data_IF_162774990882
#
_entry.id   IF_162774990882
#
_cell.length_a   1.000
_cell.length_b   1.000
_cell.length_c   1.000
_cell.angle_alpha   90.00
_cell.angle_beta   90.00
_cell.angle_gamma   90.00
#
_symmetry.space_group_name_H-M   'P 1'
#
loop_
_entity.id
_entity.type
_entity.pdbx_description
1 polymer ?
#
# COMPACT_ATOMS: atom_id res chain seq x y z
N UNK A 1 -21.37 -23.76 34.91
CA UNK A 1 -20.56 -22.38 34.02
C UNK A 1 -19.51 -23.11 32.64
N UNK A 2 -19.61 -23.08 31.70
CA UNK A 2 -19.00 -23.12 30.44
C UNK A 2 -17.54 -22.62 30.97
N UNK A 3 -16.29 -23.06 31.15
CA UNK A 3 -14.81 -22.14 31.30
C UNK A 3 -14.87 -21.15 30.05
N UNK A 4 -14.41 -19.85 30.16
CA UNK A 4 -14.37 -19.15 28.53
C UNK A 4 -12.86 -19.55 28.59
N UNK A 5 -12.73 -19.81 27.37
CA UNK A 5 -11.51 -20.06 26.98
C UNK A 5 -10.35 -18.80 26.83
N UNK A 6 -9.23 -18.77 27.61
CA UNK A 6 -8.76 -18.12 27.86
C UNK A 6 -7.53 -17.40 27.19
N UNK A 7 -7.89 -18.11 25.82
CA UNK A 7 -6.77 -18.06 24.99
C UNK A 7 -7.63 -17.32 23.70
N UNK A 8 -8.56 -17.23 24.16
CA UNK A 8 -9.41 -15.90 23.23
C UNK A 8 -8.71 -14.77 22.95
N UNK A 9 -8.16 -14.35 21.91
CA UNK A 9 -7.46 -13.06 21.79
C UNK A 9 -8.48 -11.92 22.34
N UNK A 10 -8.06 -11.05 23.02
CA UNK A 10 -9.30 -10.53 23.79
C UNK A 10 -9.56 -9.41 22.83
N UNK A 11 -10.66 -8.97 22.45
CA UNK A 11 -10.92 -7.70 21.71
C UNK A 11 -10.74 -6.56 22.45
N UNK A 12 -9.72 -5.54 22.31
CA UNK A 12 -9.05 -4.13 22.42
C UNK A 12 -10.33 -3.46 22.78
N UNK A 13 -11.28 -3.26 24.23
CA UNK A 13 -12.64 -2.81 24.28
C UNK A 13 -11.71 -1.49 24.71
N UNK A 14 -12.72 -0.49 24.18
CA UNK A 14 -13.22 1.51 24.58
C UNK A 14 -12.42 1.56 26.19
N UNK A 15 -11.49 0.87 26.39
CA UNK A 15 -10.57 1.50 27.93
C UNK A 15 -8.91 1.98 27.80
N UNK A 16 -8.55 1.30 26.81
CA UNK A 16 -6.76 1.55 26.24
C UNK A 16 -6.77 2.77 25.41
N UNK A 17 -7.82 2.64 24.67
CA UNK A 17 -7.95 4.11 23.48
C UNK A 17 -8.83 4.92 23.91
N UNK A 18 -8.60 6.26 23.99
CA UNK A 18 -9.90 7.35 24.65
C UNK A 18 -9.58 8.44 23.43
N UNK A 19 -10.38 8.92 22.96
CA UNK A 19 -10.76 10.11 22.02
C UNK A 19 -10.30 9.59 20.46
N UNK A 20 -11.48 9.39 19.73
CA UNK A 20 -11.65 9.55 18.60
C UNK A 20 -12.13 10.81 17.66
N UNK A 21 -11.17 11.11 16.98
CA UNK A 21 -11.20 12.02 15.80
C UNK A 21 -11.50 11.77 14.65
N UNK A 22 -13.24 11.80 15.23
CA UNK A 22 -14.09 11.40 13.47
C UNK A 22 -13.65 12.97 13.07
N UNK A 23 -13.69 13.13 12.11
CA UNK A 23 -13.92 14.09 10.77
C UNK A 23 -15.21 14.56 11.22
N UNK A 24 -15.72 15.51 11.49
CA UNK A 24 -17.20 16.23 12.08
C UNK A 24 -18.29 16.30 11.10
N UNK A 25 -18.72 14.98 11.10
CA UNK A 25 -20.30 15.33 10.79
C UNK A 25 -21.42 14.63 11.66
N UNK A 26 -21.78 15.06 12.22
CA UNK A 26 -22.28 14.79 13.47
C UNK A 26 -24.11 13.91 13.44
N UNK A 27 -24.22 14.26 11.78
CA UNK A 27 -25.63 13.65 10.97
C UNK A 27 -25.72 12.34 10.77
N UNK A 28 -24.44 11.85 10.78
CA UNK A 28 -24.65 10.66 9.74
C UNK A 28 -23.98 9.58 9.70
N UNK A 29 -24.52 8.72 11.20
CA UNK A 29 -23.09 7.46 11.44
C UNK A 29 -23.32 6.65 10.21
N UNK A 30 -24.22 6.63 9.07
CA UNK A 30 -23.88 5.34 8.39
C UNK A 30 -23.14 5.76 7.21
N UNK A 31 -22.33 7.35 7.54
CA UNK A 31 -21.51 7.90 6.74
C UNK A 31 -19.66 8.34 7.81
N UNK A 32 -19.84 7.73 8.52
CA UNK A 32 -18.37 7.78 9.30
C UNK A 32 -17.55 7.02 8.55
N UNK A 33 -16.79 7.54 8.08
CA UNK A 33 -15.44 6.24 7.84
C UNK A 33 -15.02 5.27 8.33
N UNK A 34 -14.70 4.21 7.44
CA UNK A 34 -14.47 2.78 8.33
C UNK A 34 -14.02 2.67 8.96
N UNK A 35 -12.03 3.43 9.37
CA UNK A 35 -11.10 3.20 10.37
C UNK A 35 -11.82 4.64 11.03
N UNK A 36 -11.77 4.58 12.33
CA UNK A 36 -11.55 5.58 13.50
C UNK A 36 -9.99 5.49 14.19
N UNK A 37 -9.39 7.08 13.92
CA UNK A 37 -8.46 7.04 14.38
C UNK A 37 -8.65 7.29 15.97
N UNK A 38 -8.16 6.64 17.01
CA UNK A 38 -7.59 6.73 17.96
C UNK A 38 -6.45 7.17 18.45
N UNK A 39 -6.54 7.55 20.17
CA UNK A 39 -5.17 8.15 20.34
C UNK A 39 -5.22 6.96 21.56
N UNK A 40 -4.44 6.69 22.23
CA UNK A 40 -3.56 5.49 22.68
C UNK A 40 -3.44 6.77 24.04
N UNK A 41 -4.15 6.18 25.30
CA UNK A 41 -4.52 6.81 26.73
C UNK A 41 -3.12 7.82 27.02
N UNK A 42 -2.36 6.12 27.52
CA UNK A 42 -1.05 6.42 27.77
C UNK A 42 0.62 6.60 27.23
N UNK A 43 0.53 6.70 26.03
CA UNK A 43 1.51 7.40 25.14
C UNK A 43 1.16 8.12 24.14
N UNK A 44 -0.12 8.69 24.14
CA UNK A 44 -0.33 9.87 23.41
C UNK A 44 -0.39 9.09 21.86
N UNK A 45 -0.25 7.67 21.62
CA UNK A 45 -0.02 7.35 19.85
C UNK A 45 -1.37 7.18 19.00
N UNK A 46 -0.99 7.75 17.87
CA UNK A 46 -2.14 7.18 17.47
C UNK A 46 -2.83 6.07 16.54
N UNK A 47 -3.80 5.05 16.63
CA UNK A 47 -4.10 4.25 15.60
C UNK A 47 -4.90 4.11 15.02
N UNK A 48 -5.14 3.69 14.15
CA UNK A 48 -5.82 2.77 12.96
C UNK A 48 -6.58 1.70 13.73
N UNK A 49 -8.03 1.78 14.01
CA UNK A 49 -9.26 0.23 14.21
C UNK A 49 -9.46 -0.28 12.94
N UNK A 50 -9.88 -1.54 12.86
CA UNK A 50 -10.01 -2.39 11.66
C UNK A 50 -11.64 -2.45 13.07
N UNK A 51 -12.55 -2.49 11.30
CA UNK A 51 -13.88 -2.49 12.15
C UNK A 51 -13.98 -4.30 12.81
N UNK A 52 -13.59 -4.92 13.03
CA UNK A 52 -13.35 -5.83 13.96
C UNK A 52 -13.00 -5.50 15.13
N UNK A 53 -12.47 -4.74 15.65
CA UNK A 53 -11.80 -3.84 16.57
C UNK A 53 -10.63 -4.24 17.00
N UNK A 54 -9.46 -4.80 16.04
CA UNK A 54 -8.27 -4.72 16.28
C UNK A 54 -7.62 -3.58 15.40
N UNK A 55 -6.36 -3.07 16.07
CA UNK A 55 -5.34 -2.14 15.51
C UNK A 55 -4.84 -2.75 14.42
N UNK A 56 -4.97 -1.89 13.31
CA UNK A 56 -4.43 -2.66 12.03
C UNK A 56 -3.53 -1.41 11.24
N UNK A 57 -3.10 0.01 11.95
CA UNK A 57 -2.06 0.93 12.13
C UNK A 57 -1.60 1.86 13.02
N UNK A 58 -0.63 1.82 13.24
CA UNK A 58 -0.02 2.76 14.52
C UNK A 58 0.93 4.11 13.72
N UNK A 59 0.03 5.38 14.25
CA UNK A 59 1.39 6.59 14.16
C UNK A 59 1.49 6.70 12.31
N UNK A 60 0.25 6.45 11.81
CA UNK A 60 -0.19 6.59 10.20
C UNK A 60 0.54 7.73 9.49
N UNK A 61 0.13 8.96 9.64
CA UNK A 61 0.98 10.32 9.22
C UNK A 61 2.14 10.44 9.35
N UNK A 62 2.71 10.22 10.28
CA UNK A 62 3.87 9.94 10.77
C UNK A 62 5.10 8.96 9.43
N UNK A 63 4.68 8.10 9.88
CA UNK A 63 4.93 7.03 9.12
C UNK A 63 4.61 6.89 7.68
N UNK A 64 3.72 7.69 7.18
CA UNK A 64 3.30 7.69 5.61
C UNK A 64 4.33 8.62 5.03
N UNK A 65 4.74 9.76 6.06
CA UNK A 65 5.52 10.96 5.71
C UNK A 65 6.89 9.90 5.71
N UNK A 66 7.45 9.76 6.37
CA UNK A 66 8.78 8.79 6.94
C UNK A 66 9.18 7.63 5.36
N UNK A 67 7.92 7.14 5.23
CA UNK A 67 7.89 6.07 4.06
C UNK A 67 7.94 6.84 2.50
N UNK A 68 7.34 8.10 2.51
CA UNK A 68 7.49 9.16 1.05
C UNK A 68 9.17 9.56 1.14
N UNK A 69 9.51 10.18 2.13
CA UNK A 69 10.92 10.47 2.06
C UNK A 69 11.95 9.50 2.04
N UNK A 70 11.74 8.45 2.93
CA UNK A 70 12.61 7.36 2.16
C UNK A 70 12.63 6.66 0.39
N UNK A 71 11.26 6.52 0.08
CA UNK A 71 11.19 6.61 -0.91
C UNK A 71 11.86 7.39 -1.74
N UNK A 72 11.90 8.74 -1.19
CA UNK A 72 12.25 10.05 -2.35
C UNK A 72 13.84 9.96 -2.47
N UNK A 73 14.18 9.54 -1.02
CA UNK A 73 16.00 9.45 -0.98
C UNK A 73 16.54 8.75 -1.98
N UNK A 74 15.97 7.61 -1.69
CA UNK A 74 16.44 6.25 -3.13
C UNK A 74 16.34 6.61 -4.18
N UNK A 75 15.37 7.53 -4.99
CA UNK A 75 14.60 7.54 -6.24
C UNK A 75 15.97 8.96 -6.06
N UNK A 76 16.67 9.02 -5.35
CA UNK A 76 17.71 10.32 -5.81
C UNK A 76 18.86 9.04 -5.37
N UNK A 77 19.20 8.55 -4.64
CA UNK A 77 20.47 7.26 -4.19
C UNK A 77 20.58 6.88 -6.13
N UNK A 78 19.56 6.46 -6.40
CA UNK A 78 19.34 5.81 -7.45
C UNK A 78 19.39 6.32 -8.97
N UNK A 79 19.74 7.86 -8.83
CA UNK A 79 19.47 8.68 -10.34
C UNK A 79 18.44 8.65 -10.93
N UNK A 80 17.13 8.12 -10.24
CA UNK A 80 15.63 7.94 -10.66
C UNK A 80 14.79 8.62 -10.76
N UNK A 81 15.04 10.21 -10.88
CA UNK A 81 14.46 11.05 -10.47
C UNK A 81 13.01 11.26 -11.40
N UNK A 82 11.65 11.70 -10.95
CA UNK A 82 10.45 10.89 -11.48
C UNK A 82 9.71 11.83 -10.77
N UNK A 83 8.63 11.59 -11.05
CA UNK A 83 7.06 11.63 -10.12
C UNK A 83 6.51 10.59 -9.23
N UNK A 84 6.20 11.14 -8.20
CA UNK A 84 5.97 10.13 -7.18
C UNK A 84 4.77 10.23 -7.26
N UNK A 85 3.89 9.35 -7.29
CA UNK A 85 2.34 9.10 -6.79
C UNK A 85 1.76 8.34 -5.61
N UNK A 86 0.92 8.53 -5.08
CA UNK A 86 0.58 7.78 -3.85
C UNK A 86 -0.43 7.21 -3.91
N UNK A 87 -0.46 5.82 -4.46
CA UNK A 87 -1.92 4.63 -4.85
C UNK A 87 -2.85 4.74 -3.47
N UNK A 88 -3.62 4.86 -3.08
CA UNK A 88 -4.67 4.46 -2.47
C UNK A 88 -5.47 3.31 -3.19
N UNK A 89 -6.07 2.34 -2.20
CA UNK A 89 -6.57 1.01 -2.93
C UNK A 89 -7.80 1.07 -2.91
N UNK A 90 -8.47 2.05 -2.44
CA UNK A 90 -10.24 2.02 -1.99
C UNK A 90 -10.38 3.59 -0.97
N UNK A 91 -11.06 3.56 -0.47
CA UNK A 91 -11.68 5.42 0.25
C UNK A 91 -11.05 4.88 1.26
N UNK A 92 -10.33 3.67 2.14
CA UNK A 92 -10.22 3.52 3.34
C UNK A 92 -7.91 3.90 3.06
N UNK A 93 -8.07 4.79 4.30
CA UNK A 93 -6.40 5.16 4.83
C UNK A 93 -5.69 3.94 4.83
N UNK A 94 -6.54 2.60 5.19
CA UNK A 94 -5.56 1.48 5.61
C UNK A 94 -6.29 0.25 4.91
N UNK A 95 -5.62 -1.09 4.27
CA UNK A 95 -5.90 -1.65 3.72
C UNK A 95 -5.68 -3.06 4.19
N UNK A 96 -6.61 -3.64 5.30
CA UNK A 96 -6.63 -5.40 5.69
C UNK A 96 -6.33 -5.99 4.38
N UNK A 97 -4.95 -7.23 4.42
CA UNK A 97 -5.02 -7.89 4.15
C UNK A 97 -5.73 -9.93 4.30
N UNK A 98 -7.08 -9.75 4.04
CA UNK A 98 -8.16 -10.51 4.23
C UNK A 98 -7.76 -11.72 3.37
N UNK A 99 -7.49 -12.19 2.10
CA UNK A 99 -7.15 -13.32 1.51
C UNK A 99 -6.22 -12.19 0.23
N UNK A 100 -5.91 -13.26 -0.96
CA UNK A 100 -4.81 -13.11 -1.62
C UNK A 100 -5.77 -12.81 -2.79
N UNK A 101 -6.32 -12.08 -3.06
CA UNK A 101 -7.08 -11.06 -4.03
C UNK A 101 -6.60 -10.28 -4.56
N UNK A 102 -7.27 -9.56 -5.53
CA UNK A 102 -7.08 -8.22 -6.04
C UNK A 102 -7.28 -7.02 -5.06
N UNK A 103 -6.55 -6.28 -4.26
CA UNK A 103 -6.78 -5.15 -3.73
C UNK A 103 -7.11 -4.17 -4.47
N UNK A 104 -7.26 -4.21 -5.18
CA UNK A 104 -7.63 -2.72 -6.41
C UNK A 104 -9.10 -2.69 -6.62
N UNK A 105 -9.64 -1.98 -6.36
CA UNK A 105 -11.10 -1.85 -6.85
C UNK A 105 -11.51 -1.47 -8.04
N UNK A 106 -10.43 -0.49 -8.57
CA UNK A 106 -10.25 -0.07 -10.03
C UNK A 106 -9.08 0.27 -10.40
N UNK A 107 -8.54 -0.05 -11.78
CA UNK A 107 -7.49 0.28 -11.90
C UNK A 107 -7.03 1.79 -12.44
N UNK A 108 -5.63 2.16 -11.53
CA UNK A 108 -5.46 3.58 -11.75
C UNK A 108 -4.53 4.40 -13.25
N UNK A 109 -4.79 4.93 -13.75
CA UNK A 109 -4.08 5.20 -15.06
C UNK A 109 -2.90 6.82 -14.61
N UNK A 110 -2.14 6.84 -14.58
CA UNK A 110 -1.21 7.88 -14.52
C UNK A 110 -0.68 8.17 -15.61
N UNK A 111 -0.75 9.38 -16.15
CA UNK A 111 -0.60 10.09 -17.71
C UNK A 111 0.83 10.36 -17.63
N UNK A 112 1.46 10.41 -18.13
CA UNK A 112 3.56 10.63 -18.79
C UNK A 112 3.71 11.35 -19.64
N UNK A 113 2.30 11.80 -20.89
CA UNK A 113 2.45 13.07 -21.49
C UNK A 113 3.15 12.31 -22.63
N UNK A 114 3.82 13.39 -23.97
CA UNK A 114 4.75 12.61 -24.85
C UNK A 114 5.98 12.05 -24.59
N UNK A 115 6.58 12.29 -23.29
CA UNK A 115 7.90 11.60 -22.75
C UNK A 115 7.77 10.15 -22.49
N UNK A 116 8.85 9.18 -22.65
CA UNK A 116 8.53 7.68 -22.59
C UNK A 116 8.70 7.42 -21.07
N UNK A 117 8.73 6.62 -20.48
CA UNK A 117 8.30 6.08 -19.26
C UNK A 117 9.83 5.03 -19.32
N UNK A 118 11.08 5.69 -18.90
CA UNK A 118 11.91 4.70 -19.11
C UNK A 118 12.12 3.62 -17.76
N UNK A 119 11.45 3.92 -17.06
CA UNK A 119 11.10 3.19 -15.86
C UNK A 119 10.06 3.12 -14.66
N UNK A 120 9.94 2.24 -14.00
CA UNK A 120 8.76 2.36 -12.52
C UNK A 120 9.40 1.85 -11.54
N UNK A 121 9.67 2.21 -10.15
CA UNK A 121 9.65 2.10 -8.94
C UNK A 121 8.02 1.94 -8.43
N UNK A 122 7.96 0.92 -7.26
CA UNK A 122 6.81 0.13 -6.47
C UNK A 122 7.16 0.66 -5.10
N UNK A 123 7.18 1.33 -3.95
CA UNK A 123 7.20 1.08 -3.10
C UNK A 123 6.04 0.68 -1.88
N UNK A 124 5.73 -0.56 -1.33
CA UNK A 124 4.51 -0.86 -0.47
C UNK A 124 5.20 -0.90 0.93
N UNK A 125 3.62 0.14 1.70
CA UNK A 125 4.15 0.28 2.75
C UNK A 125 3.14 -0.84 3.55
N UNK A 126 3.48 -2.16 4.42
CA UNK A 126 3.22 -3.00 5.12
C UNK A 126 3.32 -3.06 6.47
N UNK A 127 2.12 -2.70 7.08
CA UNK A 127 2.07 -3.63 8.34
C UNK A 127 2.08 -4.84 8.59
N UNK A 128 2.51 -5.16 10.21
CA UNK A 128 1.78 -6.59 10.35
C UNK A 128 1.71 -6.93 11.91
N UNK A 129 0.34 -6.72 12.49
CA UNK A 129 0.38 -6.91 13.75
C UNK A 129 -0.32 -8.09 14.63
N UNK A 130 0.37 -8.21 15.66
CA UNK A 130 -0.26 -9.80 16.53
C UNK A 130 -1.59 -8.94 16.90
N UNK A 131 -2.83 -9.52 16.80
CA UNK A 131 -3.88 -9.38 17.78
C UNK A 131 -3.99 -9.08 18.90
N UNK A 132 -2.88 -10.02 19.72
CA UNK A 132 -2.91 -10.70 21.15
C UNK A 132 -2.07 -9.29 22.07
N UNK A 133 -1.54 -8.42 21.27
CA UNK A 133 -0.27 -7.43 22.26
C UNK A 133 -0.37 -6.33 21.28
N UNK A 134 -1.27 -6.19 19.82
CA UNK A 134 -1.23 -5.07 19.18
C UNK A 134 0.23 -4.60 19.00
N UNK A 135 1.31 -5.65 18.98
CA UNK A 135 2.65 -4.87 18.65
C UNK A 135 2.64 -5.17 17.22
N UNK A 136 3.77 -4.14 16.45
CA UNK A 136 3.92 -4.23 15.31
C UNK A 136 5.05 -5.45 15.12
N UNK A 137 5.07 -5.82 14.33
CA UNK A 137 6.38 -7.32 13.94
C UNK A 137 6.54 -6.77 12.53
N UNK A 138 8.01 -6.33 12.62
CA UNK A 138 8.48 -5.34 11.92
C UNK A 138 8.97 -6.75 10.45
N UNK A 139 9.01 -7.50 9.89
CA UNK A 139 9.60 -9.01 9.61
C UNK A 139 8.60 -9.37 8.48
N UNK A 140 8.53 -8.41 7.56
CA UNK A 140 7.53 -8.93 6.57
C UNK A 140 7.81 -9.66 5.23
N UNK A 141 9.47 -10.10 5.66
CA UNK A 141 9.93 -11.01 4.31
C UNK A 141 9.92 -11.85 3.65
N UNK A 142 8.86 -12.52 4.38
CA UNK A 142 7.99 -14.18 3.22
C UNK A 142 6.50 -13.90 3.03
N UNK A 143 6.16 -12.24 2.77
CA UNK A 143 5.22 -11.53 1.97
C UNK A 143 5.62 -11.21 0.76
N UNK A 144 4.43 -11.54 -0.23
CA UNK A 144 4.98 -11.29 -2.13
C UNK A 144 3.81 -10.40 -2.09
N UNK A 145 4.17 -9.67 -3.29
CA UNK A 145 3.56 -8.79 -3.78
C UNK A 145 3.63 -9.13 -5.32
N UNK A 146 2.23 -9.03 -5.47
CA UNK A 146 2.18 -9.31 -6.73
C UNK A 146 1.25 -8.00 -7.94
N UNK A 147 1.91 -7.46 -8.54
CA UNK A 147 1.48 -6.14 -9.33
C UNK A 147 1.41 -6.35 -10.77
N UNK A 148 0.17 -6.07 -11.33
CA UNK A 148 0.17 -6.25 -12.85
C UNK A 148 -0.28 -4.90 -13.40
N UNK A 149 0.87 -4.10 -14.72
CA UNK A 149 0.06 -3.20 -15.04
C UNK A 149 1.10 -3.01 -16.24
N UNK A 150 -0.08 -1.64 -17.43
CA UNK A 150 0.40 -1.56 -18.48
C UNK A 150 1.33 -0.61 -18.69
N UNK A 151 1.93 -0.66 -19.95
CA UNK A 151 2.62 0.88 -20.23
C UNK A 151 2.16 0.94 -21.66
N UNK A 152 1.10 2.50 -21.91
CA UNK A 152 0.85 2.28 -22.76
C UNK A 152 1.30 3.24 -23.53
N UNK A 153 1.67 3.42 -24.76
CA UNK A 153 1.99 4.26 -25.69
C UNK A 153 0.84 4.38 -27.09
N UNK A 154 0.16 5.53 -27.51
CA UNK A 154 -0.62 5.36 -27.98
C UNK A 154 -2.04 4.97 -27.88
N UNK A 155 -2.04 4.21 -29.15
CA UNK A 155 -3.17 2.38 -28.91
C UNK A 155 -2.05 1.57 -28.38
N UNK A 156 -0.95 1.65 -28.42
CA UNK A 156 -0.28 0.00 -28.12
C UNK A 156 -0.02 0.23 -26.69
N UNK A 157 -0.32 -1.02 -25.75
CA UNK A 157 -0.03 -1.56 -24.50
C UNK A 157 0.87 -2.89 -24.17
N UNK A 158 1.45 -2.76 -23.19
CA UNK A 158 2.35 -4.10 -23.42
C UNK A 158 1.97 -4.07 -22.03
N UNK A 159 1.41 -5.48 -21.40
CA UNK A 159 1.45 -5.83 -19.70
C UNK A 159 2.66 -6.35 -19.08
N UNK A 160 3.14 -5.90 -17.93
CA UNK A 160 3.80 -6.29 -17.36
C UNK A 160 3.75 -6.80 -16.02
N UNK A 161 3.91 -8.23 -15.34
CA UNK A 161 3.47 -9.01 -14.06
C UNK A 161 4.85 -8.95 -13.45
N UNK A 162 5.02 -8.51 -11.96
CA UNK A 162 5.90 -8.51 -11.23
C UNK A 162 5.34 -9.67 -10.06
N UNK A 163 6.04 -9.90 -9.77
CA UNK A 163 5.48 -11.23 -8.53
C UNK A 163 7.11 -11.58 -7.46
N UNK A 164 6.82 -10.57 -6.39
CA UNK A 164 8.32 -11.02 -6.20
C UNK A 164 8.15 -10.42 -4.70
N UNK A 165 8.80 -10.89 -3.29
CA UNK A 165 8.90 -10.81 -1.99
C UNK A 165 8.72 -9.07 -2.12
N UNK A 166 8.56 -8.57 -0.79
CA UNK A 166 7.71 -7.16 -0.63
C UNK A 166 9.56 -6.11 -0.78
N UNK A 167 10.86 -6.89 -0.25
CA UNK A 167 12.02 -6.08 0.21
C UNK A 167 12.31 -5.92 -0.99
N UNK A 168 12.14 -7.27 -1.65
CA UNK A 168 12.64 -6.59 -3.42
C UNK A 168 11.89 -5.79 -4.09
N UNK A 169 10.71 -6.12 -4.50
CA UNK A 169 9.59 -4.81 -5.04
C UNK A 169 9.86 -3.76 -4.16
N UNK A 170 10.30 -3.38 -3.12
CA UNK A 170 10.54 -1.76 -2.40
C UNK A 170 12.30 -1.51 -3.04
N UNK A 171 12.93 -2.71 -3.79
CA UNK A 171 14.02 -1.66 -3.58
C UNK A 171 14.40 -1.73 -5.17
N UNK A 172 13.62 -2.77 -6.24
CA UNK A 172 13.80 -2.93 -7.54
C UNK A 172 13.07 -1.63 -8.34
N UNK A 173 14.10 -1.03 -9.29
CA UNK A 173 13.75 -0.37 -10.71
C UNK A 173 13.40 -1.22 -11.74
N UNK A 174 11.96 -1.31 -12.19
CA UNK A 174 11.52 -1.54 -13.29
C UNK A 174 11.88 -0.92 -14.71
N UNK A 175 13.11 -1.02 -15.71
CA UNK A 175 13.44 -0.74 -16.83
C UNK A 175 12.11 -1.32 -17.74
N UNK A 176 11.49 -0.22 -18.25
CA UNK A 176 11.02 -0.60 -19.75
C UNK A 176 11.29 -0.71 -21.22
N UNK A 177 10.94 -1.93 -21.22
CA UNK A 177 11.55 -1.97 -22.90
C UNK A 177 10.27 -1.93 -23.61
N UNK A 178 10.69 -1.17 -24.95
CA UNK A 178 9.95 -1.01 -25.74
C UNK A 178 10.39 -1.44 -26.88
N UNK A 179 11.25 -2.63 -27.00
CA UNK A 179 11.62 -3.46 -27.98
C UNK A 179 10.44 -3.97 -28.91
N UNK A 180 9.07 -4.05 -28.90
CA UNK A 180 8.34 -4.58 -29.78
C UNK A 180 7.02 -3.43 -29.89
N UNK A 181 7.61 -2.46 -29.74
CA UNK A 181 6.39 -1.72 -29.81
C UNK A 181 6.77 -1.07 -31.62
N UNK A 182 5.45 -0.55 -32.42
CA UNK A 182 5.61 0.10 -33.02
C UNK A 182 6.41 1.40 -33.07
N UNK A 183 7.04 2.16 -34.65
CA UNK A 183 7.59 3.38 -34.64
C UNK A 183 6.82 4.37 -33.73
N UNK A 184 7.14 4.96 -33.18
CA UNK A 184 7.13 6.73 -32.34
C UNK A 184 6.02 7.53 -33.32
N UNK A 185 5.05 7.93 -33.47
CA UNK A 185 4.48 8.65 -33.43
C UNK A 185 4.54 10.09 -32.96
N UNK A 186 4.45 11.14 -34.09
CA UNK A 186 4.10 12.72 -33.13
C UNK A 186 3.27 12.42 -32.10
N UNK A 187 1.78 11.83 -32.07
CA UNK A 187 0.78 12.34 -31.47
C UNK A 187 1.11 11.03 -30.08
N UNK A 188 2.09 10.04 -30.24
CA UNK A 188 1.39 9.07 -29.05
C UNK A 188 1.74 10.08 -27.99
N UNK A 189 0.82 9.64 -26.63
CA UNK A 189 0.97 9.77 -25.52
C UNK A 189 1.38 8.71 -24.63
N UNK A 190 1.91 8.82 -23.48
CA UNK A 190 3.09 7.76 -22.47
C UNK A 190 1.93 8.09 -21.12
N UNK A 191 0.97 6.68 -20.81
CA UNK A 191 0.78 6.39 -19.32
C UNK A 191 0.87 4.89 -18.99
N UNK A 192 1.04 4.67 -17.66
CA UNK A 192 1.05 3.95 -16.83
C UNK A 192 -0.83 3.32 -16.35
N UNK A 193 -0.63 2.28 -16.60
CA UNK A 193 -2.49 2.09 -16.38
C UNK A 193 -2.12 0.67 -15.56
N UNK A 194 -2.27 0.76 -13.72
CA UNK A 194 -2.21 -0.26 -13.00
C UNK A 194 -3.59 -0.90 -12.57
N UNK A 195 -3.88 -2.24 -12.76
CA UNK A 195 -4.48 -3.24 -12.81
C UNK A 195 -4.88 -3.70 -11.98
N UNK A 196 -3.79 -4.36 -10.87
CA UNK A 196 -3.74 -5.54 -9.90
C UNK A 196 -2.64 -4.88 -9.82
N UNK A 197 -2.97 -5.41 -7.73
CA UNK A 197 -2.27 -4.70 -7.06
C UNK A 197 -2.57 -6.01 -5.76
N UNK A 198 -1.86 -7.39 -5.54
CA UNK A 198 -2.26 -8.23 -4.54
C UNK A 198 -0.86 -8.79 -3.57
N UNK A 199 -1.77 -8.55 -2.02
CA UNK A 199 -0.81 -9.38 -1.53
C UNK A 199 -0.53 -10.62 -1.07
N UNK A 200 0.29 -11.37 -1.00
CA UNK A 200 0.17 -12.95 -0.74
C UNK A 200 0.55 -13.03 0.20
N UNK A 201 0.27 -13.80 0.96
CA UNK A 201 0.15 -14.31 2.57
C UNK A 201 1.26 -15.24 2.49
N UNK A 202 2.21 -15.91 3.44
CA UNK A 202 2.57 -17.19 3.20
C UNK A 202 1.76 -18.14 4.20
N UNK A 203 1.95 -19.53 3.45
CA UNK A 203 0.95 -20.33 4.02
C UNK A 203 0.97 -20.74 5.60
N UNK A 204 1.85 -20.48 6.23
CA UNK A 204 2.19 -20.41 7.84
C UNK A 204 1.54 -19.49 8.09
N UNK A 205 1.05 -18.51 7.22
CA UNK A 205 0.65 -16.83 8.01
C UNK A 205 -1.14 -17.30 8.67
N UNK A 206 -0.94 -16.88 10.24
CA UNK A 206 -2.15 -17.56 11.20
C UNK A 206 -2.67 -15.94 10.99
N UNK A 207 -3.81 -15.71 10.53
CA UNK A 207 -5.19 -14.93 10.18
C UNK A 207 -6.01 -14.77 11.66
N UNK A 208 -6.10 -15.97 12.49
CA UNK A 208 -6.66 -15.73 13.75
C UNK A 208 -5.67 -15.10 14.87
N UNK A 209 -4.51 -15.10 14.74
CA UNK A 209 -3.31 -14.09 15.48
C UNK A 209 -2.54 -12.88 14.94
N UNK A 210 -2.92 -13.13 13.85
CA UNK A 210 -2.29 -11.84 12.97
C UNK A 210 -3.16 -11.01 12.15
N UNK A 211 -2.76 -9.67 12.14
CA UNK A 211 -3.33 -8.91 10.83
C UNK A 211 -2.29 -8.25 10.22
N UNK A 212 -2.32 -8.36 8.58
CA UNK A 212 -1.32 -7.51 7.87
C UNK A 212 -2.39 -6.68 7.10
N UNK A 213 -1.73 -5.74 7.25
CA UNK A 213 -2.23 -4.04 6.24
C UNK A 213 -1.76 -3.03 5.42
N UNK A 214 -2.00 -3.12 4.55
CA UNK A 214 -1.28 -1.97 3.69
C UNK A 214 -1.93 -0.31 3.63
N UNK A 215 -0.74 0.49 3.87
CA UNK A 215 -1.10 1.79 4.26
C UNK A 215 -0.78 2.39 3.28
N UNK A 216 0.27 2.28 2.65
CA UNK A 216 0.92 3.48 1.37
C UNK A 216 1.12 2.12 0.26
N UNK A 217 1.05 2.97 -1.04
CA UNK A 217 1.87 2.35 -2.22
C UNK A 217 2.25 3.68 -2.73
N UNK A 218 3.71 3.49 -2.97
CA UNK A 218 4.32 4.55 -3.75
C UNK A 218 4.61 3.90 -5.02
N UNK A 219 4.40 4.93 -6.06
CA UNK A 219 4.72 4.44 -7.14
C UNK A 219 5.79 5.85 -8.10
N UNK A 220 6.50 5.52 -8.20
CA UNK A 220 7.98 6.56 -8.74
C UNK A 220 7.67 6.32 -10.26
N UNK A 221 7.12 7.31 -11.34
CA UNK A 221 7.26 7.06 -12.68
C UNK A 221 8.76 8.05 -13.27
N UNK A 222 9.82 7.32 -14.23
CA UNK A 222 10.56 8.24 -14.42
C UNK A 222 10.70 8.24 -15.91
N UNK A 223 10.59 9.51 -16.51
CA UNK A 223 10.57 9.93 -17.96
C UNK A 223 11.99 10.32 -18.61
N UNK A 224 11.64 10.02 -19.69
CA UNK A 224 13.69 10.42 -20.20
C UNK A 224 14.17 9.53 -20.26
N UNK A 225 15.54 10.30 -21.04
CA UNK A 225 16.73 9.29 -20.91
C UNK A 225 17.29 9.41 -19.41
N UNK A 226 17.04 8.76 -18.62
CA UNK A 226 17.45 8.51 -17.43
C UNK A 226 18.47 8.36 -17.67
N UNK A 227 20.06 8.73 -17.51
CA UNK A 227 21.46 7.90 -17.68
C UNK A 227 21.96 7.17 -16.38
N UNK A 228 20.96 6.26 -16.62
CA UNK A 228 21.76 4.75 -15.54
C UNK A 228 23.36 4.68 -15.31
#
# INVERSE_FOLDING_TARGET
>A
MPRENTNKPRKMGKNLYGLGFSPLSIGNKDHAFPEELMSQKETGTFAIMGSDGYMISSEYIGRTKAHIEAFAERMVSDNTLGKIYKMTLDENLVRTVIDSDNMMTNGIVIPHGKDPISSIRFNVGIEYFERATSAAIVTASDIKVEIEFDIVRGTYSKTFLINEPIDQINLLAYKIDYTDYPEKTADDKFYLRVHKFKVILPESFNKETHTVAVHDILIGVVGGDSKW
#
